data_IF_505249585657
#
_entry.id   IF_505249585657
#
_cell.length_a   1.000
_cell.length_b   1.000
_cell.length_c   1.000
_cell.angle_alpha   90.00
_cell.angle_beta   90.00
_cell.angle_gamma   90.00
#
_symmetry.space_group_name_H-M   'P 1'
#
loop_
_entity.id
_entity.type
_entity.pdbx_description
1 polymer ?
#
# COMPACT_ATOMS: atom_id res chain seq x y z
N UNK A 1 24.96 2.05 -20.13
CA UNK A 1 23.20 1.61 -19.21
C UNK A 1 23.71 3.19 -17.80
N UNK A 2 22.72 4.07 -17.71
CA UNK A 2 22.90 4.55 -16.53
C UNK A 2 22.22 3.86 -15.20
N UNK A 3 22.51 3.67 -13.96
CA UNK A 3 22.33 3.24 -12.90
C UNK A 3 21.53 4.80 -12.41
N UNK A 4 20.70 5.18 -13.02
CA UNK A 4 19.82 6.46 -12.42
C UNK A 4 19.51 5.95 -10.69
N UNK A 5 20.15 6.00 -9.79
CA UNK A 5 19.96 5.80 -8.20
C UNK A 5 18.45 5.62 -8.26
N UNK A 6 18.24 4.19 -7.60
CA UNK A 6 16.66 4.17 -7.97
C UNK A 6 15.82 5.06 -6.41
N UNK A 7 15.24 6.38 -7.25
CA UNK A 7 14.76 7.27 -6.07
C UNK A 7 13.68 6.44 -5.44
N UNK A 8 12.89 5.13 -6.11
CA UNK A 8 12.01 4.66 -5.41
C UNK A 8 12.37 3.87 -3.92
N UNK A 9 13.51 3.23 -4.41
CA UNK A 9 14.14 2.60 -3.15
C UNK A 9 14.81 3.32 -2.45
N UNK A 10 15.58 4.61 -2.43
CA UNK A 10 15.64 5.29 -1.08
C UNK A 10 14.52 6.06 -0.47
N UNK A 11 13.58 6.46 -1.44
CA UNK A 11 12.43 7.08 -1.10
C UNK A 11 11.20 6.22 -0.06
N UNK A 12 11.05 4.58 -0.52
CA UNK A 12 10.96 3.22 0.17
C UNK A 12 11.20 3.17 2.01
N UNK A 13 12.52 3.31 1.84
CA UNK A 13 13.74 2.83 2.94
C UNK A 13 13.60 4.31 3.93
N UNK A 14 13.32 5.61 3.21
CA UNK A 14 12.98 6.80 4.34
C UNK A 14 11.42 6.62 4.57
N UNK A 15 10.49 6.55 4.16
CA UNK A 15 8.96 6.40 4.42
C UNK A 15 9.42 5.25 5.46
N UNK A 16 9.84 4.03 5.13
CA UNK A 16 9.45 3.42 6.71
C UNK A 16 10.48 3.42 7.96
N UNK A 17 11.71 4.52 7.39
CA UNK A 17 12.51 4.73 8.69
C UNK A 17 11.75 5.64 9.47
N UNK A 18 10.83 6.55 8.69
CA UNK A 18 10.26 8.15 9.14
C UNK A 18 9.14 7.31 9.97
N UNK A 19 8.23 5.96 9.03
CA UNK A 19 6.98 5.91 10.18
C UNK A 19 7.09 4.86 11.54
N UNK A 20 8.58 4.76 11.41
CA UNK A 20 8.89 3.84 12.49
C UNK A 20 9.59 4.64 13.56
N UNK A 21 9.53 6.11 13.55
CA UNK A 21 9.92 7.18 14.41
C UNK A 21 11.67 7.81 14.25
N UNK A 22 12.36 6.88 13.34
CA UNK A 22 13.87 7.42 12.86
C UNK A 22 13.87 8.81 12.64
N UNK A 23 14.88 9.94 13.25
CA UNK A 23 14.85 11.10 12.50
C UNK A 23 16.33 10.72 11.28
N UNK A 24 16.02 11.78 9.94
CA UNK A 24 16.52 11.02 9.11
C UNK A 24 17.31 12.76 8.46
N UNK A 25 18.87 12.58 8.02
CA UNK A 25 19.18 14.08 7.51
C UNK A 25 19.66 13.51 6.54
N UNK A 26 18.85 14.26 5.40
CA UNK A 26 19.42 14.04 3.76
C UNK A 26 20.84 14.57 3.58
N UNK A 27 21.79 13.42 2.61
CA UNK A 27 23.29 13.59 2.25
C UNK A 27 23.28 13.94 0.82
N UNK A 28 23.90 14.65 0.15
CA UNK A 28 24.28 14.01 -1.46
C UNK A 28 24.42 12.77 -1.96
N UNK A 29 25.02 11.84 -1.19
CA UNK A 29 24.98 10.39 -1.61
C UNK A 29 24.15 9.20 -0.35
N UNK A 30 23.07 9.82 -0.08
CA UNK A 30 22.05 9.03 0.61
C UNK A 30 21.26 10.07 2.13
N UNK A 31 21.57 9.10 3.15
CA UNK A 31 20.89 9.31 4.48
C UNK A 31 21.37 9.11 5.36
N UNK A 32 21.67 9.76 6.49
CA UNK A 32 22.24 9.35 7.93
C UNK A 32 20.45 9.66 8.63
N UNK A 33 20.33 8.30 9.07
CA UNK A 33 19.17 8.26 10.47
C UNK A 33 19.31 8.20 11.79
N UNK A 34 18.82 8.38 12.71
CA UNK A 34 19.06 7.72 13.72
C UNK A 34 17.81 7.15 14.40
N UNK A 35 17.71 5.90 14.34
CA UNK A 35 17.10 5.04 14.69
C UNK A 35 16.56 4.68 15.91
N UNK A 36 14.97 4.67 16.46
CA UNK A 36 14.93 4.04 18.33
C UNK A 36 15.22 3.09 18.56
N UNK A 37 15.88 2.75 19.64
CA UNK A 37 16.10 1.46 20.34
C UNK A 37 15.54 0.24 19.56
N UNK A 38 14.34 -0.14 19.95
CA UNK A 38 13.49 -1.16 19.07
C UNK A 38 13.42 -0.68 17.52
N UNK A 39 13.93 0.08 16.93
CA UNK A 39 13.80 -0.22 15.86
C UNK A 39 15.76 -0.75 15.22
N UNK A 40 16.44 -0.17 15.81
CA UNK A 40 17.72 -1.07 16.08
C UNK A 40 18.42 -2.17 16.01
N UNK A 41 17.36 -2.46 17.40
CA UNK A 41 17.20 -4.39 17.70
C UNK A 41 16.74 -5.00 16.48
N UNK A 42 15.67 -4.66 16.18
CA UNK A 42 14.83 -5.20 15.07
C UNK A 42 15.49 -5.21 13.82
N UNK A 43 16.23 -4.38 13.08
CA UNK A 43 17.04 -3.94 12.10
C UNK A 43 18.58 -4.97 12.13
N UNK A 44 18.57 -5.16 13.48
CA UNK A 44 20.12 -5.76 13.91
C UNK A 44 21.24 -4.47 13.35
N UNK A 45 21.03 -3.46 14.05
CA UNK A 45 22.16 -2.51 13.58
C UNK A 45 22.24 -1.18 14.83
N UNK A 46 23.33 -0.57 14.73
CA UNK A 46 23.17 0.58 15.92
C UNK A 46 22.23 1.34 15.45
N UNK A 47 22.16 2.28 16.39
CA UNK A 47 20.99 3.08 16.47
C UNK A 47 21.63 4.11 15.55
N UNK A 48 22.77 4.70 15.31
CA UNK A 48 22.82 5.77 14.20
C UNK A 48 23.58 4.71 12.70
N UNK A 49 22.81 5.23 12.11
CA UNK A 49 22.81 4.67 10.42
C UNK A 49 23.23 5.47 9.06
N UNK A 50 24.54 5.22 8.64
CA UNK A 50 25.08 5.98 7.56
C UNK A 50 24.45 5.39 6.43
N UNK A 51 23.11 5.14 5.80
CA UNK A 51 22.85 4.82 4.71
C UNK A 51 23.41 5.50 3.33
N UNK A 52 24.25 4.63 2.26
CA UNK A 52 24.34 5.13 1.00
C UNK A 52 23.70 4.82 -0.02
N UNK A 53 23.46 5.13 -1.09
CA UNK A 53 22.75 5.28 -2.20
C UNK A 53 23.68 5.18 -3.65
N UNK A 54 24.50 4.24 -3.74
CA UNK A 54 25.33 4.56 -4.78
C UNK A 54 26.37 3.32 -4.83
N UNK A 55 27.02 3.68 -6.21
CA UNK A 55 28.23 2.55 -6.44
C UNK A 55 29.37 2.06 -5.66
N UNK A 56 29.68 3.57 -4.47
CA UNK A 56 30.47 3.52 -3.69
C UNK A 56 30.18 3.28 -2.24
N UNK A 57 29.41 2.83 -1.78
CA UNK A 57 28.98 2.41 -0.69
C UNK A 57 29.44 1.61 -0.11
N UNK A 58 29.93 1.69 1.53
CA UNK A 58 30.41 0.64 2.33
C UNK A 58 29.25 -0.72 2.11
N UNK A 59 29.92 -2.22 1.83
CA UNK A 59 28.93 -3.18 1.73
C UNK A 59 27.67 -3.12 2.79
N UNK A 60 28.19 -2.86 3.82
CA UNK A 60 26.97 -3.09 5.38
C UNK A 60 25.80 -1.89 4.97
N UNK A 61 25.99 -1.17 4.74
CA UNK A 61 25.71 0.39 4.88
C UNK A 61 24.69 0.93 3.28
N UNK A 62 25.36 -0.18 2.32
CA UNK A 62 24.83 0.19 1.19
C UNK A 62 23.20 -0.56 0.73
N UNK A 63 22.26 0.25 0.13
CA UNK A 63 20.98 -0.10 0.02
C UNK A 63 21.55 -0.24 -1.55
N UNK A 64 20.49 -1.49 -1.75
CA UNK A 64 20.67 -1.83 -3.11
C UNK A 64 19.85 -3.20 -3.34
N UNK A 65 19.03 -3.77 -4.07
CA UNK A 65 18.32 -4.70 -4.17
C UNK A 65 19.23 -6.25 -4.03
N UNK A 66 18.34 -7.25 -2.62
CA UNK A 66 19.09 -8.25 -2.12
C UNK A 66 20.00 -7.47 -0.97
N UNK A 67 20.13 -6.77 -1.02
CA UNK A 67 21.23 -5.89 0.89
C UNK A 67 20.72 -6.55 1.37
N UNK A 68 21.30 -6.35 2.49
CA UNK A 68 20.70 -7.71 4.03
C UNK A 68 20.05 -6.53 4.86
N UNK A 69 20.59 -5.39 4.54
CA UNK A 69 19.85 -4.55 5.22
C UNK A 69 18.43 -4.04 4.89
N UNK A 70 18.07 -4.09 3.42
CA UNK A 70 16.51 -4.05 2.59
C UNK A 70 15.89 -4.81 2.97
N UNK A 71 16.52 -6.20 2.22
CA UNK A 71 15.58 -7.51 3.40
C UNK A 71 14.84 -7.27 4.67
N UNK A 72 15.75 -7.08 5.90
CA UNK A 72 15.36 -6.75 6.82
C UNK A 72 14.29 -5.65 6.91
N UNK A 73 14.46 -5.07 6.28
CA UNK A 73 13.45 -3.83 6.08
C UNK A 73 12.71 -4.15 5.78
N UNK A 74 12.56 -4.95 4.71
CA UNK A 74 11.17 -5.31 3.64
C UNK A 74 10.29 -6.51 4.48
N UNK A 75 11.09 -7.28 5.04
CA UNK A 75 10.73 -8.38 6.37
C UNK A 75 10.05 -7.44 7.81
N UNK A 76 10.43 -6.40 8.09
CA UNK A 76 9.83 -5.88 9.57
C UNK A 76 8.95 -4.49 8.51
N UNK A 77 8.85 -4.42 7.95
CA UNK A 77 7.85 -3.91 7.14
C UNK A 77 6.33 -4.81 6.56
N UNK A 78 6.35 -6.22 6.53
CA UNK A 78 5.74 -6.88 6.02
C UNK A 78 5.14 -7.89 7.52
N UNK A 79 6.23 -7.57 8.53
CA UNK A 79 5.83 -8.45 9.95
C UNK A 79 4.40 -8.15 10.63
N UNK A 80 3.89 -6.64 10.51
CA UNK A 80 2.32 -6.64 10.79
C UNK A 80 1.37 -6.10 9.30
N UNK A 81 -0.01 -6.49 9.31
CA UNK A 81 -0.35 -6.52 8.00
C UNK A 81 -0.43 -4.96 7.99
N UNK A 82 0.17 -4.34 6.62
CA UNK A 82 0.16 -3.22 7.04
C UNK A 82 -1.29 -2.86 6.16
N UNK A 83 -2.20 -1.93 7.40
CA UNK A 83 -3.17 -1.35 7.42
C UNK A 83 -2.98 -0.09 7.09
N UNK A 84 -3.02 0.59 5.61
CA UNK A 84 -3.47 1.63 5.15
C UNK A 84 -4.60 2.22 5.21
N UNK A 85 -5.42 3.24 6.11
CA UNK A 85 -6.72 3.75 5.96
C UNK A 85 -6.69 5.39 5.55
N UNK A 86 -7.28 5.12 3.65
CA UNK A 86 -7.37 7.02 3.16
C UNK A 86 -8.89 7.15 2.99
N UNK A 87 -9.04 8.50 3.24
CA UNK A 87 -10.21 8.84 3.12
C UNK A 87 -10.27 9.56 1.79
N UNK A 88 -11.46 8.98 0.94
CA UNK A 88 -12.07 9.91 -0.12
C UNK A 88 -13.22 10.70 -0.01
N UNK A 89 -12.81 11.78 -0.38
CA UNK A 89 -13.35 13.38 0.17
C UNK A 89 -14.01 13.84 -1.79
N UNK A 90 -15.03 13.51 -2.04
CA UNK A 90 -15.33 13.78 -3.67
C UNK A 90 -16.56 15.46 -3.45
N UNK A 91 -16.08 16.52 -4.06
CA UNK A 91 -16.29 17.63 -4.24
C UNK A 91 -17.92 17.46 -4.85
N UNK A 92 -18.39 16.44 -5.98
CA UNK A 92 -19.22 16.73 -6.76
C UNK A 92 -18.89 14.80 -6.76
N UNK A 93 -20.50 14.15 -6.84
CA UNK A 93 -20.94 13.05 -7.13
C UNK A 93 -22.25 13.80 -8.39
N UNK A 94 -21.67 12.83 -9.61
CA UNK A 94 -22.99 13.29 -10.16
C UNK A 94 -23.94 12.02 -10.16
N UNK A 95 -25.54 12.89 -9.17
CA UNK A 95 -26.44 11.78 -9.02
C UNK A 95 -27.52 11.42 -9.92
N UNK A 96 -27.10 12.14 -10.95
CA UNK A 96 -28.70 12.41 -12.28
C UNK A 96 -27.80 10.80 -13.16
N UNK A 97 -28.96 10.03 -13.16
CA UNK A 97 -29.32 8.64 -13.76
C UNK A 97 -28.88 7.53 -12.53
N UNK A 98 -28.56 7.82 -11.45
CA UNK A 98 -28.41 6.74 -10.79
C UNK A 98 -30.04 6.37 -10.30
N UNK A 99 -30.88 6.96 -10.28
CA UNK A 99 -32.38 6.03 -10.06
C UNK A 99 -32.90 4.88 -11.18
N UNK A 100 -32.07 5.74 -12.36
CA UNK A 100 -32.74 4.90 -13.12
C UNK A 100 -31.59 3.20 -13.45
N UNK A 101 -30.31 3.38 -13.13
CA UNK A 101 -29.37 2.87 -12.66
C UNK A 101 -29.94 1.59 -10.80
N UNK A 102 -30.32 2.28 -10.09
CA UNK A 102 -30.76 1.33 -9.38
C UNK A 102 -32.20 0.37 -9.47
N UNK A 103 -33.22 1.25 -10.30
CA UNK A 103 -34.54 0.32 -11.22
C UNK A 103 -33.69 -0.90 -11.90
N UNK A 104 -32.87 -0.20 -12.74
CA UNK A 104 -32.44 -1.37 -13.73
C UNK A 104 -31.87 -3.00 -13.13
N UNK A 105 -30.85 -2.54 -11.82
CA UNK A 105 -30.01 -3.60 -10.90
C UNK A 105 -31.13 -4.51 -10.04
N UNK A 106 -32.49 -3.67 -9.88
CA UNK A 106 -33.32 -4.61 -8.61
C UNK A 106 -34.46 -5.11 -9.25
N UNK A 107 -34.56 -6.01 -9.49
CA UNK A 107 -35.75 -7.26 -9.54
C UNK A 107 -36.94 -7.15 -8.93
N UNK A 108 -37.98 -7.04 -8.90
CA UNK A 108 -38.97 -7.24 -7.73
C UNK A 108 -40.00 -8.00 -8.20
N UNK A 109 -39.71 -9.54 -7.92
CA UNK A 109 -40.51 -10.20 -8.24
C UNK A 109 -41.97 -10.84 -7.99
N UNK A 110 -42.98 -10.72 -8.77
CA UNK A 110 -44.01 -10.27 -8.50
C UNK A 110 -44.84 -9.02 -7.62
N UNK A 111 -43.62 -7.88 -7.85
CA UNK A 111 -43.93 -6.71 -6.72
C UNK A 111 -43.80 -5.70 -7.22
N UNK A 112 -43.54 -4.15 -7.14
CA UNK A 112 -43.76 -3.00 -7.99
C UNK A 112 -42.93 -2.35 -6.82
N UNK A 113 -41.18 -1.53 -6.85
CA UNK A 113 -40.74 -1.14 -5.79
C UNK A 113 -40.82 0.51 -6.32
N UNK A 114 -40.38 1.39 -5.40
CA UNK A 114 -40.36 2.41 -5.86
C UNK A 114 -39.35 3.17 -4.65
N UNK A 115 -38.11 3.93 -5.44
CA UNK A 115 -37.31 5.02 -4.24
C UNK A 115 -38.25 5.95 -3.58
N UNK A 116 -38.34 5.64 -2.05
CA UNK A 116 -39.12 6.86 -1.55
C UNK A 116 -38.11 7.94 -0.92
N UNK A 117 -36.54 7.50 -1.35
CA UNK A 117 -35.17 8.84 -0.83
C UNK A 117 -34.25 7.96 -0.97
N UNK A 118 -33.34 8.90 -0.98
CA UNK A 118 -31.64 8.39 -0.75
C UNK A 118 -30.98 9.58 0.92
N UNK A 119 -30.02 9.28 0.71
CA UNK A 119 -29.68 9.77 2.29
C UNK A 119 -27.65 9.61 1.93
N UNK A 120 -27.22 10.47 2.49
CA UNK A 120 -25.80 10.21 2.15
C UNK A 120 -25.14 9.67 3.65
N UNK A 121 -24.38 8.26 2.81
CA UNK A 121 -24.13 7.82 4.20
C UNK A 121 -22.51 7.54 3.88
N UNK A 122 -21.70 7.60 4.85
CA UNK A 122 -20.01 7.19 4.97
C UNK A 122 -20.04 5.70 4.94
N UNK A 123 -19.56 5.17 3.40
CA UNK A 123 -18.96 3.37 3.14
C UNK A 123 -17.90 3.61 3.62
N UNK A 124 -17.55 2.54 3.88
CA UNK A 124 -15.99 2.30 4.46
C UNK A 124 -16.34 0.84 3.53
N UNK A 125 -15.08 0.93 2.23
CA UNK A 125 -14.55 -0.47 1.87
C UNK A 125 -13.18 -0.84 2.18
N UNK A 126 -12.81 -2.24 2.22
CA UNK A 126 -11.74 -3.24 2.69
C UNK A 126 -11.21 -3.68 1.02
N UNK A 127 -9.52 -3.16 0.75
CA UNK A 127 -9.16 -3.30 -0.08
C UNK A 127 -7.99 -3.92 0.04
N UNK A 128 -7.54 -5.68 -0.13
CA UNK A 128 -6.58 -6.54 0.24
C UNK A 128 -6.17 -6.64 -1.50
N UNK A 129 -4.26 -6.29 -0.98
CA UNK A 129 -3.46 -6.74 -2.15
C UNK A 129 -3.06 -7.87 -1.49
N UNK A 130 -3.36 -9.39 -2.06
CA UNK A 130 -2.62 -10.47 -1.15
C UNK A 130 -2.06 -10.83 -2.51
N UNK A 131 -0.66 -11.56 -1.87
CA UNK A 131 0.32 -12.35 -2.53
C UNK A 131 -0.19 -13.98 -3.16
N UNK A 132 -0.12 -14.65 -4.05
CA UNK A 132 -0.34 -15.82 -3.46
C UNK A 132 0.64 -16.53 -4.76
N UNK A 133 0.59 -17.91 -4.32
CA UNK A 133 1.29 -18.99 -4.65
C UNK A 133 0.53 -19.98 -5.60
N UNK A 134 0.50 -20.07 -6.55
CA UNK A 134 -0.38 -21.05 -7.00
C UNK A 134 0.68 -22.07 -7.79
N UNK A 135 0.36 -23.79 -7.08
CA UNK A 135 1.25 -24.55 -7.66
C UNK A 135 0.56 -25.66 -8.39
N UNK A 136 0.74 -25.87 -9.62
CA UNK A 136 0.65 -26.93 -10.11
C UNK A 136 1.59 -27.95 -10.51
N UNK A 137 1.74 -28.61 -12.09
CA UNK A 137 3.22 -29.08 -12.23
C UNK A 137 4.62 -27.49 -12.73
N UNK A 138 3.63 -26.15 -12.58
CA UNK A 138 4.95 -25.23 -12.30
C UNK A 138 4.33 -24.47 -11.22
N UNK A 139 5.13 -23.57 -10.89
CA UNK A 139 4.87 -22.76 -9.75
C UNK A 139 4.50 -21.27 -10.08
N UNK A 140 3.92 -20.83 -10.01
CA UNK A 140 3.35 -19.27 -10.47
C UNK A 140 3.35 -18.48 -8.96
N UNK A 141 3.92 -17.49 -8.95
CA UNK A 141 3.82 -16.19 -8.07
C UNK A 141 3.03 -15.09 -8.63
N UNK A 142 1.73 -14.58 -7.75
CA UNK A 142 1.33 -13.29 -8.16
C UNK A 142 0.76 -12.53 -7.20
N UNK A 143 0.20 -11.57 -7.92
CA UNK A 143 -1.02 -10.68 -6.95
C UNK A 143 -1.93 -10.17 -7.28
N UNK A 144 -2.87 -10.47 -6.24
CA UNK A 144 -4.43 -10.68 -6.51
C UNK A 144 -5.23 -9.41 -5.71
N UNK A 145 -5.90 -8.27 -5.86
CA UNK A 145 -6.79 -7.53 -5.18
C UNK A 145 -7.76 -8.27 -5.49
N UNK A 146 -8.32 -7.79 -3.89
CA UNK A 146 -9.86 -8.23 -3.61
C UNK A 146 -10.35 -6.92 -2.59
N UNK A 147 -11.32 -5.77 -3.74
CA UNK A 147 -12.31 -5.10 -2.71
C UNK A 147 -13.68 -5.60 -2.38
N UNK A 148 -14.14 -4.88 -1.33
CA UNK A 148 -14.93 -5.41 -0.45
C UNK A 148 -15.78 -4.23 0.18
N UNK A 149 -17.00 -4.04 -0.27
CA UNK A 149 -17.88 -3.09 1.03
C UNK A 149 -17.87 -3.55 2.40
N UNK A 150 -17.17 -2.36 3.25
CA UNK A 150 -16.87 -3.69 4.58
C UNK A 150 -18.05 -3.52 5.63
N UNK A 151 -19.54 -3.34 5.13
CA UNK A 151 -20.17 -3.61 6.02
C UNK A 151 -21.21 -4.65 5.25
N UNK A 152 -21.67 -4.64 3.85
CA UNK A 152 -22.41 -5.73 3.65
C UNK A 152 -21.38 -6.99 2.76
N UNK A 153 -20.17 -7.04 2.75
CA UNK A 153 -19.29 -7.52 2.19
C UNK A 153 -19.22 -7.99 0.34
N UNK A 154 -20.25 -7.24 -0.16
CA UNK A 154 -20.40 -6.93 -1.02
C UNK A 154 -19.30 -6.55 -1.99
N UNK A 155 -18.49 -7.81 -2.97
CA UNK A 155 -17.33 -7.41 -4.10
C UNK A 155 -17.54 -6.19 -5.18
N UNK A 156 -16.45 -5.39 -5.47
CA UNK A 156 -16.14 -4.55 -6.04
C UNK A 156 -15.22 -4.45 -7.23
N UNK A 157 -14.82 -5.41 -8.23
CA UNK A 157 -13.77 -5.95 -8.62
C UNK A 157 -13.27 -4.93 -8.96
N UNK A 158 -13.66 -3.70 -9.60
CA UNK A 158 -12.83 -2.47 -10.54
C UNK A 158 -12.17 -1.69 -9.32
N UNK A 159 -12.15 -1.51 -8.27
CA UNK A 159 -12.26 -0.50 -7.11
C UNK A 159 -10.40 -0.59 -7.01
N UNK A 160 -10.04 -1.74 -6.87
CA UNK A 160 -8.22 -1.45 -6.86
C UNK A 160 -7.48 -0.83 -7.96
N UNK A 161 -7.74 -0.97 -9.14
CA UNK A 161 -7.55 -0.80 -10.32
C UNK A 161 -7.69 0.64 -10.43
N UNK A 162 -8.55 1.27 -9.86
CA UNK A 162 -8.78 2.88 -9.68
C UNK A 162 -7.74 3.70 -8.50
N UNK A 163 -7.83 2.89 -7.47
CA UNK A 163 -7.43 3.58 -6.26
C UNK A 163 -5.50 3.67 -6.32
N UNK A 164 -4.84 2.27 -7.42
CA UNK A 164 -3.30 2.55 -8.07
C UNK A 164 -3.44 3.91 -9.17
N UNK A 165 -4.10 4.61 -9.44
CA UNK A 165 -4.49 5.59 -10.15
C UNK A 165 -4.15 7.10 -10.15
N UNK A 166 -4.38 6.93 -8.21
CA UNK A 166 -5.05 8.42 -7.84
C UNK A 166 -3.52 8.96 -7.28
#
# INVERSE_FOLDING_TARGET
MNFNSDTTLERFVRRFLELNGAAIENRFDGLDALLPEHLAVCLNTPEFLRIATGENAEEKSAIHYGSPLLEKIVHTACDSVPLTGCRLEFTYIKSQGFDRLIQDQFVFANSVGRVIGAAEVRTDYLLLSCRYMAQSDEQKEGLVELAFNLESGAAVPEMGRQVDSL
#
